data_IF_414641346397
#
_entry.id   IF_414641346397
#
_cell.length_a   1.000
_cell.length_b   1.000
_cell.length_c   1.000
_cell.angle_alpha   90.00
_cell.angle_beta   90.00
_cell.angle_gamma   90.00
#
_symmetry.space_group_name_H-M   'P 1'
#
loop_
_entity.id
_entity.type
_entity.pdbx_description
1 polymer ?
#
# COMPACT_ATOMS: atom_id res chain seq x y z
N UNK A 1 -12.34 7.79 21.30
CA UNK A 1 -12.20 8.07 19.97
C UNK A 1 -10.54 7.52 19.36
N UNK A 2 -10.31 5.78 18.57
CA UNK A 2 -9.44 5.02 18.97
C UNK A 2 -7.97 5.94 17.91
N UNK A 3 -7.42 6.29 18.55
CA UNK A 3 -6.12 7.26 17.52
C UNK A 3 -6.09 6.44 16.35
N UNK A 4 -6.43 7.11 15.09
CA UNK A 4 -6.54 6.72 13.90
C UNK A 4 -5.69 7.19 13.19
N UNK A 5 -4.51 5.75 13.20
CA UNK A 5 -3.19 5.65 12.74
C UNK A 5 -3.53 5.20 11.11
N UNK A 6 -3.41 6.51 10.62
CA UNK A 6 -3.73 6.66 9.36
C UNK A 6 -2.58 5.50 8.63
N UNK A 7 -3.04 4.65 7.89
CA UNK A 7 -2.03 3.39 7.71
C UNK A 7 -0.87 3.73 6.45
N UNK A 8 0.24 3.71 6.71
CA UNK A 8 0.95 4.23 5.76
C UNK A 8 0.69 3.31 4.16
N UNK A 9 0.55 2.22 4.03
CA UNK A 9 -0.23 1.66 2.79
C UNK A 9 -1.59 2.82 2.32
N UNK A 10 -2.46 3.13 2.72
CA UNK A 10 -3.64 3.99 2.38
C UNK A 10 -2.78 4.78 1.86
N UNK A 11 -2.20 5.67 2.74
CA UNK A 11 -1.29 7.02 2.08
C UNK A 11 -0.61 6.84 1.10
N UNK A 12 -0.07 6.15 0.73
CA UNK A 12 0.76 5.74 -0.58
C UNK A 12 -0.14 5.53 -1.63
N UNK A 13 -1.24 4.19 -1.19
CA UNK A 13 -2.42 3.80 -2.51
C UNK A 13 -3.08 5.26 -3.18
N UNK A 14 -3.38 5.97 -2.03
CA UNK A 14 -4.15 7.13 -2.47
C UNK A 14 -2.76 8.38 -3.14
N UNK A 15 -1.44 8.53 -3.08
CA UNK A 15 -0.79 9.13 -3.25
C UNK A 15 -0.22 8.76 -4.81
N UNK A 16 -0.12 7.65 -5.11
CA UNK A 16 -0.28 6.79 -6.36
C UNK A 16 -1.89 7.27 -7.54
N UNK A 17 -2.68 7.43 -6.92
CA UNK A 17 -4.39 7.29 -7.48
C UNK A 17 -3.71 8.64 -7.66
N UNK A 18 -3.53 9.92 -6.59
CA UNK A 18 -3.23 11.40 -7.13
C UNK A 18 -2.17 11.88 -8.16
N UNK A 19 -1.04 11.35 -8.53
CA UNK A 19 0.02 11.64 -9.69
C UNK A 19 -0.69 11.57 -11.21
N UNK A 20 -1.92 10.82 -11.23
CA UNK A 20 -2.51 10.60 -12.25
C UNK A 20 -3.62 11.94 -12.72
N UNK A 21 -3.77 12.56 -11.46
CA UNK A 21 -4.53 13.89 -12.02
C UNK A 21 -3.29 14.86 -11.87
N UNK A 22 -2.30 14.76 -11.40
CA UNK A 22 -1.08 15.71 -11.47
C UNK A 22 -0.12 15.71 -12.90
N UNK A 23 0.09 14.36 -13.39
CA UNK A 23 0.75 14.54 -14.75
C UNK A 23 -0.30 13.46 -16.37
N UNK A 24 -0.03 14.65 -16.94
CA UNK A 24 -0.88 13.48 -18.00
C UNK A 24 0.30 12.11 -18.66
N UNK A 25 0.35 11.11 -17.72
CA UNK A 25 0.23 9.83 -18.34
C UNK A 25 -0.18 9.37 -19.21
N UNK A 26 0.33 8.22 -19.88
CA UNK A 26 -0.10 7.15 -21.06
C UNK A 26 -1.14 6.33 -19.93
N UNK A 27 -2.32 6.25 -20.93
CA UNK A 27 -3.58 5.62 -20.81
C UNK A 27 -3.38 4.01 -19.69
N UNK A 28 -2.26 3.27 -20.47
CA UNK A 28 -2.03 1.66 -19.77
C UNK A 28 -1.37 2.23 -18.12
N UNK A 29 -0.84 3.31 -18.17
CA UNK A 29 0.04 3.53 -16.93
C UNK A 29 -0.66 4.04 -15.99
N UNK A 30 -1.68 5.15 -16.50
CA UNK A 30 -2.96 5.42 -15.74
C UNK A 30 -3.97 4.31 -15.07
N UNK A 31 -3.82 3.32 -15.91
CA UNK A 31 -5.08 2.37 -15.70
C UNK A 31 -4.48 1.47 -14.59
N UNK A 32 -2.83 0.92 -14.71
CA UNK A 32 -2.14 0.13 -13.64
C UNK A 32 -2.08 1.14 -12.80
N UNK A 33 -1.77 2.09 -12.11
CA UNK A 33 -1.63 3.00 -10.92
C UNK A 33 -2.69 2.91 -10.47
N UNK A 34 -3.66 3.40 -11.01
CA UNK A 34 -5.21 3.18 -10.42
C UNK A 34 -5.54 1.79 -9.75
N UNK A 35 -5.40 1.13 -10.62
CA UNK A 35 -5.27 -0.59 -10.01
C UNK A 35 -4.43 -0.77 -8.71
N UNK A 36 -3.48 -0.27 -8.59
CA UNK A 36 -2.58 -0.86 -7.69
C UNK A 36 -2.68 0.41 -6.48
N UNK A 37 -3.19 0.72 -6.81
CA UNK A 37 -3.51 2.20 -6.02
C UNK A 37 -4.26 1.49 -4.77
N UNK A 38 -5.87 1.24 -5.43
CA UNK A 38 -6.71 0.56 -5.06
C UNK A 38 -6.10 -0.64 -4.44
N UNK A 39 -5.84 -1.51 -5.03
CA UNK A 39 -5.11 -2.80 -4.32
C UNK A 39 -4.28 -1.75 -2.74
N UNK A 40 -3.42 -1.09 -2.72
CA UNK A 40 -2.68 -0.95 -1.56
C UNK A 40 -3.54 -0.15 -0.72
N UNK A 41 -5.20 0.35 -0.80
CA UNK A 41 -6.26 1.06 -0.25
C UNK A 41 -6.65 -0.24 0.22
N UNK A 42 -7.31 -1.34 -0.45
CA UNK A 42 -7.78 -2.03 0.17
C UNK A 42 -6.72 -2.62 1.58
N UNK A 43 -5.63 -2.91 1.02
CA UNK A 43 -4.88 -3.67 1.80
C UNK A 43 -4.13 -3.24 3.24
N UNK A 44 -4.19 -1.46 3.17
CA UNK A 44 -4.03 -0.46 4.51
C UNK A 44 -5.27 -0.71 4.81
N UNK A 45 -6.86 -0.73 4.45
CA UNK A 45 -7.72 -0.85 5.09
C UNK A 45 -7.74 -2.58 6.16
N UNK A 46 -7.61 -3.66 5.07
CA UNK A 46 -7.26 -4.80 5.81
C UNK A 46 -5.93 -4.86 7.23
N UNK A 47 -5.04 -4.24 7.05
CA UNK A 47 -4.01 -4.19 8.18
C UNK A 47 -4.57 -3.21 9.58
N UNK A 48 -5.97 -2.44 8.68
CA UNK A 48 -6.08 -1.36 9.72
C UNK A 48 -7.10 -2.44 10.73
N UNK A 49 -7.90 -3.03 10.15
CA UNK A 49 -8.32 -4.31 11.26
C UNK A 49 -8.53 -5.18 11.54
N UNK A 50 -7.14 -5.97 10.90
CA UNK A 50 -6.74 -7.64 11.15
C UNK A 50 -5.33 -7.14 11.62
N UNK A 51 -4.86 -7.99 12.44
CA UNK A 51 -3.39 -7.52 12.86
C UNK A 51 -2.24 -8.37 11.93
N UNK A 52 -1.23 -7.26 11.08
CA UNK A 52 -0.67 -7.64 10.37
C UNK A 52 0.70 -8.06 10.90
N UNK A 53 0.78 -8.19 11.91
CA UNK A 53 2.44 -8.13 12.88
C UNK A 53 2.69 -9.65 12.41
N UNK A 54 2.36 -10.55 11.83
CA UNK A 54 2.18 -11.90 11.12
C UNK A 54 2.82 -11.89 9.82
N UNK A 55 2.73 -11.08 9.17
CA UNK A 55 3.14 -10.40 7.68
C UNK A 55 4.43 -9.51 8.17
N UNK A 56 4.54 -8.78 9.33
CA UNK A 56 5.66 -7.75 8.98
C UNK A 56 6.96 -9.22 9.90
N UNK A 57 6.71 -9.88 10.99
CA UNK A 57 7.50 -10.65 11.28
C UNK A 57 7.86 -11.75 9.82
N UNK A 58 6.90 -12.34 9.39
CA UNK A 58 7.53 -13.18 8.24
C UNK A 58 8.38 -12.38 6.86
N UNK A 59 7.95 -11.19 6.72
CA UNK A 59 8.55 -10.25 5.44
C UNK A 59 10.16 -10.24 6.19
N UNK A 60 10.54 -9.77 7.73
CA UNK A 60 11.77 -9.90 8.33
C UNK A 60 12.14 -10.96 7.71
N UNK A 61 11.30 -11.91 8.29
CA UNK A 61 12.53 -13.40 8.51
C UNK A 61 13.11 -13.72 6.93
N UNK A 62 12.26 -13.23 5.88
CA UNK A 62 12.76 -13.22 4.05
C UNK A 62 13.38 -12.53 4.05
N UNK A 63 14.13 -11.21 4.46
CA UNK A 63 14.76 -10.57 4.58
C UNK A 63 15.93 -11.09 5.09
N UNK A 64 15.65 -11.44 6.52
CA UNK A 64 17.12 -11.95 6.86
C UNK A 64 17.80 -13.65 6.20
N UNK A 65 16.65 -14.07 5.75
CA UNK A 65 17.22 -15.42 4.87
C UNK A 65 18.16 -14.99 3.58
N UNK A 66 17.70 -14.32 2.69
CA UNK A 66 17.89 -13.52 1.93
C UNK A 66 19.45 -13.34 2.12
N UNK A 67 19.38 -12.26 3.16
CA UNK A 67 20.55 -10.95 3.51
C UNK A 67 21.72 -12.24 3.67
N UNK A 68 21.88 -13.75 4.34
CA UNK A 68 22.59 -14.56 4.54
C UNK A 68 22.52 -15.69 3.96
#
# INVERSE_FOLDING_TARGET
>A
MKRNRVNKYMVLGLLIISIKYLINIPNALACFSTGMGIVLLIFGLYAMNHDITKLKDWKKNLVKRYLN
#
